data_IF_611579074418
#
_entry.id   IF_611579074418
#
_cell.length_a   1.000
_cell.length_b   1.000
_cell.length_c   1.000
_cell.angle_alpha   90.00
_cell.angle_beta   90.00
_cell.angle_gamma   90.00
#
_symmetry.space_group_name_H-M   'P 1'
#
loop_
_entity.id
_entity.type
_entity.pdbx_description
1 polymer ?
#
# COMPACT_ATOMS: atom_id res chain seq x y z
N UNK A 1 18.92 -12.68 -2.60
CA UNK A 1 19.42 -11.32 -3.39
C UNK A 1 19.54 -11.93 -4.55
N UNK A 2 19.33 -11.11 -5.60
CA UNK A 2 19.30 -11.89 -6.82
C UNK A 2 19.21 -10.13 -7.82
N UNK A 3 20.55 -9.91 -8.94
CA UNK A 3 19.69 -8.51 -9.60
C UNK A 3 18.89 -8.66 -10.53
N UNK A 4 18.69 -9.63 -10.97
CA UNK A 4 17.59 -10.10 -12.09
C UNK A 4 16.02 -9.78 -11.68
N UNK A 5 15.74 -9.68 -10.52
CA UNK A 5 15.36 -10.20 -9.41
C UNK A 5 14.79 -8.28 -9.29
N UNK A 6 15.56 -7.61 -8.52
CA UNK A 6 15.74 -6.47 -8.86
C UNK A 6 15.34 -5.63 -9.83
N UNK A 7 16.33 -5.22 -11.00
CA UNK A 7 15.55 -5.00 -12.25
C UNK A 7 14.07 -5.51 -12.80
N UNK A 8 13.91 -6.51 -12.63
CA UNK A 8 12.30 -7.26 -12.98
C UNK A 8 11.24 -6.22 -12.27
N UNK A 9 11.45 -6.09 -10.80
CA UNK A 9 10.88 -5.41 -9.63
C UNK A 9 11.14 -3.87 -10.21
N UNK A 10 11.96 -2.99 -10.50
CA UNK A 10 11.79 -1.87 -11.38
C UNK A 10 11.35 -1.38 -12.60
N UNK A 11 11.74 -2.76 -13.56
CA UNK A 11 10.83 -2.54 -14.29
C UNK A 11 8.96 -2.85 -14.17
N UNK A 12 9.01 -3.76 -13.68
CA UNK A 12 7.06 -4.33 -13.03
C UNK A 12 6.71 -2.64 -11.90
N UNK A 13 7.50 -2.08 -11.76
CA UNK A 13 7.30 -1.09 -10.86
C UNK A 13 6.59 0.34 -12.21
N UNK A 14 7.55 0.35 -13.13
CA UNK A 14 7.55 1.29 -14.43
C UNK A 14 6.34 1.36 -15.30
N UNK A 15 5.69 -0.33 -15.32
CA UNK A 15 4.78 -0.11 -16.10
C UNK A 15 3.75 -0.71 -15.97
N UNK A 16 3.50 -0.77 -14.45
CA UNK A 16 1.62 -0.73 -13.59
C UNK A 16 1.99 0.96 -13.52
N UNK A 17 0.16 1.40 -13.99
CA UNK A 17 -0.46 2.14 -14.47
C UNK A 17 -2.00 2.52 -13.14
N UNK A 18 -1.18 3.73 -12.42
CA UNK A 18 -2.44 3.92 -10.76
C UNK A 18 -1.27 5.02 -9.72
N UNK A 19 -2.19 4.81 -8.64
CA UNK A 19 -1.68 5.37 -7.54
C UNK A 19 -0.62 4.88 -6.50
N UNK A 20 -0.32 3.37 -7.83
CA UNK A 20 0.63 2.80 -6.76
C UNK A 20 2.41 2.65 -7.34
N UNK A 21 3.21 3.08 -6.10
CA UNK A 21 4.50 3.22 -6.02
C UNK A 21 5.41 2.45 -6.26
N UNK A 22 5.24 1.40 -6.07
CA UNK A 22 5.82 -0.01 -5.85
C UNK A 22 5.20 -1.56 -4.99
N UNK A 23 5.27 -2.15 -5.31
CA UNK A 23 5.60 -3.66 -5.11
C UNK A 23 6.34 -4.28 -4.43
N UNK A 24 6.91 -5.03 -3.31
CA UNK A 24 8.24 -5.39 -3.02
C UNK A 24 7.75 -7.22 -2.24
N UNK A 25 8.77 -8.14 -2.94
CA UNK A 25 8.01 -9.08 -2.41
C UNK A 25 9.18 -9.26 -1.16
N UNK A 26 9.09 -10.22 -0.30
CA UNK A 26 9.61 -10.71 0.66
C UNK A 26 9.82 -12.22 0.85
N UNK A 27 11.36 -12.49 0.53
CA UNK A 27 11.71 -13.67 -0.13
C UNK A 27 11.23 -14.63 1.34
N UNK A 28 10.91 -15.72 1.30
CA UNK A 28 10.30 -16.16 2.21
C UNK A 28 9.14 -16.25 2.77
N UNK A 29 8.77 -15.00 2.93
CA UNK A 29 7.78 -14.75 4.19
C UNK A 29 6.32 -14.55 3.50
N UNK A 30 6.46 -14.75 1.81
CA UNK A 30 5.17 -14.76 1.02
C UNK A 30 4.32 -13.77 1.45
N UNK A 31 4.66 -12.20 1.62
CA UNK A 31 3.89 -11.42 1.68
C UNK A 31 4.64 -10.35 0.48
N UNK A 32 3.67 -9.21 -0.12
CA UNK A 32 4.19 -8.25 -0.67
C UNK A 32 3.87 -7.05 0.13
N UNK A 33 4.96 -5.89 0.29
CA UNK A 33 4.64 -4.61 0.09
C UNK A 33 4.15 -3.85 -0.57
N UNK A 34 3.02 -3.37 -0.06
CA UNK A 34 2.62 -1.82 -1.53
C UNK A 34 2.55 -0.64 -1.11
N UNK A 35 3.40 -0.01 -1.83
CA UNK A 35 3.64 1.62 -1.77
C UNK A 35 2.80 1.82 -2.29
N UNK A 36 1.80 3.18 -1.93
CA UNK A 36 0.53 3.86 -2.95
C UNK A 36 0.35 5.78 -2.14
N UNK A 37 -0.09 6.27 -3.11
CA UNK A 37 -0.72 7.28 -2.74
C UNK A 37 -1.96 7.72 -2.59
N UNK A 38 -2.79 7.93 -1.33
CA UNK A 38 -3.97 8.20 -1.48
C UNK A 38 -4.77 9.48 -2.01
N UNK A 39 -5.14 8.88 -3.26
CA UNK A 39 -6.01 9.75 -4.35
C UNK A 39 -7.63 10.52 -3.86
N UNK A 40 -7.98 11.65 -3.92
CA UNK A 40 -8.78 12.12 -3.27
C UNK A 40 -10.60 11.88 -2.81
N UNK A 41 -10.51 10.76 -3.76
CA UNK A 41 -11.43 9.57 -4.06
C UNK A 41 -10.93 8.63 -3.09
N UNK A 42 -10.52 8.24 -2.82
CA UNK A 42 -10.31 7.14 -2.38
C UNK A 42 -10.61 6.62 -0.64
N UNK A 43 -11.24 5.23 -0.54
CA UNK A 43 -12.40 5.05 0.12
C UNK A 43 -11.26 5.19 1.68
N UNK A 44 -10.22 5.30 1.84
CA UNK A 44 -9.35 5.87 3.12
C UNK A 44 -9.30 6.92 3.56
N UNK A 45 -9.76 8.00 2.58
CA UNK A 45 -9.34 10.00 2.89
C UNK A 45 -10.79 9.79 3.78
N UNK A 46 -10.26 10.65 5.16
CA UNK A 46 -10.67 11.57 6.12
C UNK A 46 -10.96 10.31 6.99
N UNK A 47 -10.66 9.12 7.19
CA UNK A 47 -11.28 7.78 7.82
C UNK A 47 -10.21 7.18 9.27
N UNK A 48 -10.31 7.06 10.09
CA UNK A 48 -9.35 6.84 11.04
C UNK A 48 -8.82 5.23 10.73
N UNK A 49 -7.82 4.78 10.95
CA UNK A 49 -7.69 3.64 10.75
C UNK A 49 -7.90 1.99 11.05
N UNK A 50 -8.52 2.31 12.61
CA UNK A 50 -9.19 1.42 12.95
C UNK A 50 -10.90 1.10 12.38
N UNK A 51 -11.60 2.05 11.63
CA UNK A 51 -12.56 2.11 11.12
C UNK A 51 -12.84 1.38 9.70
N UNK A 52 -11.39 1.20 9.27
CA UNK A 52 -11.32 0.99 8.17
C UNK A 52 -10.93 -0.92 7.57
N UNK A 53 -12.28 -1.32 7.07
CA UNK A 53 -12.32 -2.22 6.72
C UNK A 53 -11.83 -3.53 5.84
N UNK A 54 -10.59 -3.38 6.05
CA UNK A 54 -9.54 -3.87 4.61
C UNK A 54 -10.04 -4.92 4.21
N UNK A 55 -9.99 -5.77 3.23
CA UNK A 55 -9.83 -7.20 2.72
C UNK A 55 -8.54 -7.80 3.16
N UNK A 56 -8.98 -8.65 4.05
CA UNK A 56 -7.82 -9.40 4.76
C UNK A 56 -7.10 -11.11 4.14
N UNK A 57 -6.16 -10.83 4.07
CA UNK A 57 -5.16 -10.21 5.20
C UNK A 57 -5.06 -9.32 4.73
N UNK A 58 -4.65 -8.14 5.36
CA UNK A 58 -3.80 -6.65 5.12
C UNK A 58 -3.17 -6.02 6.44
N UNK A 59 -2.31 -5.37 6.38
CA UNK A 59 -1.88 -4.15 7.55
C UNK A 59 -1.01 -2.66 6.94
N UNK A 60 -1.74 -1.73 7.13
CA UNK A 60 -0.79 -0.66 7.23
C UNK A 60 0.42 -0.65 7.77
N UNK A 61 1.83 -0.58 7.35
CA UNK A 61 3.02 -0.85 8.65
C UNK A 61 3.41 0.53 8.43
N UNK A 62 2.90 1.74 7.82
CA UNK A 62 3.73 3.28 7.57
C UNK A 62 2.70 3.64 6.76
N UNK A 63 2.59 5.18 7.25
CA UNK A 63 2.32 6.49 6.70
C UNK A 63 3.21 7.21 6.49
N UNK A 64 3.56 8.13 5.30
CA UNK A 64 3.94 9.22 4.86
C UNK A 64 3.01 10.33 4.86
N UNK A 65 3.02 11.36 5.83
CA UNK A 65 2.14 12.76 5.87
C UNK A 65 3.29 13.53 5.24
N UNK A 66 3.04 14.42 4.70
CA UNK A 66 3.76 15.80 4.33
C UNK A 66 5.21 15.54 4.21
N UNK A 67 5.60 14.42 3.76
CA UNK A 67 6.71 13.76 3.70
C UNK A 67 7.42 13.56 4.99
N UNK A 68 6.31 13.39 5.83
CA UNK A 68 6.78 13.27 7.25
C UNK A 68 6.33 11.27 7.81
N UNK A 69 7.58 10.60 7.87
CA UNK A 69 7.11 9.02 8.66
C UNK A 69 6.95 8.95 9.45
N UNK A 70 5.67 8.30 9.93
CA UNK A 70 5.07 7.43 11.06
C UNK A 70 4.64 5.84 10.87
N UNK A 71 4.62 5.03 12.28
CA UNK A 71 3.63 4.07 12.18
C UNK A 71 2.56 4.47 12.80
N UNK A 72 1.14 4.17 12.19
CA UNK A 72 0.07 4.77 12.21
C UNK A 72 -0.57 3.35 13.67
N UNK A 73 -1.26 3.94 14.14
CA UNK A 73 -1.80 3.46 15.04
C UNK A 73 -3.46 3.10 14.95
N UNK A 74 -4.75 2.87 15.85
CA UNK A 74 -6.03 2.79 15.11
C UNK A 74 -6.88 4.09 15.25
N UNK A 75 -6.23 4.91 15.85
CA UNK A 75 -7.04 6.55 15.83
C UNK A 75 -6.36 7.48 14.85
N UNK A 76 -5.20 7.23 14.04
CA UNK A 76 -4.16 7.60 12.85
C UNK A 76 -5.56 8.26 11.42
N UNK A 77 -5.61 8.91 11.51
CA UNK A 77 -6.61 9.47 10.03
C UNK A 77 -5.84 9.41 9.22
N UNK A 78 -6.05 8.79 7.89
CA UNK A 78 -5.51 9.00 6.60
C UNK A 78 -6.13 9.93 5.95
N UNK A 79 -5.52 10.81 5.08
CA UNK A 79 -5.40 11.98 4.15
C UNK A 79 -5.15 11.91 3.19
N UNK A 80 -6.22 12.62 1.80
CA UNK A 80 -5.21 12.75 0.22
C UNK A 80 -4.32 12.91 0.67
N UNK A 81 -3.19 12.64 -0.69
CA UNK A 81 -1.95 13.11 -0.81
C UNK A 81 -0.71 12.50 0.79
N UNK A 82 -1.31 11.60 1.52
CA UNK A 82 -0.40 10.56 2.53
C UNK A 82 0.13 9.46 0.88
N UNK A 83 1.00 9.32 1.32
CA UNK A 83 1.86 7.74 1.23
C UNK A 83 1.32 6.77 2.31
N UNK A 84 0.83 5.33 1.72
CA UNK A 84 0.61 4.17 2.87
C UNK A 84 1.55 3.25 2.62
N UNK A 85 2.34 2.19 3.27
CA UNK A 85 3.14 1.18 2.99
C UNK A 85 1.62 -0.17 3.45
N UNK A 86 1.83 -0.45 2.94
CA UNK A 86 0.72 -1.92 3.47
C UNK A 86 1.18 -3.33 2.89
N UNK A 87 0.84 -4.14 4.02
CA UNK A 87 1.33 -5.57 3.55
C UNK A 87 0.27 -6.20 3.65
N UNK A 88 0.02 -7.03 2.05
CA UNK A 88 -0.35 -8.13 2.04
C UNK A 88 -0.13 -9.65 1.61
N UNK A 89 -0.46 -10.72 1.28
CA UNK A 89 -0.52 -11.64 0.71
C UNK A 89 -0.54 -11.22 -0.85
N UNK A 90 -0.35 -11.83 -1.37
CA UNK A 90 0.28 -11.69 -2.88
C UNK A 90 -1.59 -11.72 -3.79
N UNK A 91 -2.25 -12.65 -3.40
CA UNK A 91 -3.22 -13.33 -4.21
C UNK A 91 -4.33 -12.41 -3.52
N UNK A 92 -4.35 -11.53 -2.52
CA UNK A 92 -4.95 -10.32 -1.94
C UNK A 92 -5.03 -9.18 -2.58
N UNK A 93 -3.75 -8.74 -3.36
CA UNK A 93 -3.12 -7.38 -3.33
C UNK A 93 -3.62 -6.43 -4.04
N UNK A 94 -4.70 -7.08 -5.26
CA UNK A 94 -5.40 -6.64 -6.58
C UNK A 94 -7.11 -6.19 -5.28
N UNK A 95 -7.34 -7.01 -5.19
CA UNK A 95 -8.37 -6.63 -3.82
C UNK A 95 -8.47 -6.00 -3.11
N UNK A 96 -7.24 -5.58 -2.33
CA UNK A 96 -7.01 -3.82 -1.68
C UNK A 96 -6.73 -3.47 -2.16
N UNK A 97 -6.21 -3.14 -3.85
CA UNK A 97 -5.76 -2.14 -4.39
C UNK A 97 -7.46 -2.09 -5.09
N UNK A 98 -8.23 -2.34 -5.38
CA UNK A 98 -9.59 -2.24 -5.62
C UNK A 98 -10.26 -1.66 -4.58
N UNK A 99 -10.26 -1.95 -3.64
CA UNK A 99 -10.75 -1.72 -2.61
C UNK A 99 -10.47 0.15 -2.19
N UNK A 100 -8.96 0.40 -2.27
CA UNK A 100 -8.83 1.17 -1.55
C UNK A 100 -9.10 2.61 -2.75
N UNK A 101 -8.96 2.13 -4.18
CA UNK A 101 -9.41 3.34 -5.01
C UNK A 101 -10.66 3.36 -4.96
N UNK A 102 -11.55 2.33 -4.17
CA UNK A 102 -13.13 2.61 -4.48
C UNK A 102 -13.60 1.84 -5.81
N UNK A 103 -13.34 0.61 -6.88
CA UNK A 103 -13.49 -0.25 -7.60
C UNK A 103 -14.47 -1.54 -6.68
#
# INVERSE_FOLDING_TARGET
FSPRLLTAGTILRQVRQGDIVSITLFEGAKAEAIELHISSGSRLNGKRLRDIKFPRPALVGAVVSNGQPFVPNGDSILHAGDQIILFTLPDYAAKVLDFIEGR
#
